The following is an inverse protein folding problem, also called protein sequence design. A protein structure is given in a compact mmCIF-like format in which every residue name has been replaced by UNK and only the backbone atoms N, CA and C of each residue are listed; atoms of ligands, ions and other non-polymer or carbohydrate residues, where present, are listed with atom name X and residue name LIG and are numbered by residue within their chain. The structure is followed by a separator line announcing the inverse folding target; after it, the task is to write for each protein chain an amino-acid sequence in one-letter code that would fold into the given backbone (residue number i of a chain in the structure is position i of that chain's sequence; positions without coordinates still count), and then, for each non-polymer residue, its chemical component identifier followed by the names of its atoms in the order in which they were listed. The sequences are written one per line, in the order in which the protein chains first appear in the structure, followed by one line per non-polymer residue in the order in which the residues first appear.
data_IF_096606774805
#
_entry.id   IF_096606774805
#
_cell.length_a   1.000
_cell.length_b   1.000
_cell.length_c   1.000
_cell.angle_alpha   90.00
_cell.angle_beta   90.00
_cell.angle_gamma   90.00
#
_symmetry.space_group_name_H-M   'P 1'
#
loop_
_entity.id
_entity.type
_entity.pdbx_description
1 polymer ?
#
# COMPACT_ATOMS: atom_id res chain seq x y z
N UNK A 1 17.95 0.32 -8.21
CA UNK A 1 18.95 1.22 -7.30
C UNK A 1 18.78 2.12 -5.84
N UNK A 2 18.02 3.34 -6.16
CA UNK A 2 17.66 3.66 -4.11
C UNK A 2 16.86 2.88 -3.86
N UNK A 3 16.01 1.84 -3.79
CA UNK A 3 16.01 1.09 -3.32
C UNK A 3 16.85 0.23 -2.69
N UNK A 4 17.41 -0.33 -3.42
CA UNK A 4 18.81 -1.58 -2.80
C UNK A 4 19.53 -0.62 -2.10
N UNK A 5 20.18 0.78 -2.54
CA UNK A 5 20.77 1.38 -1.29
C UNK A 5 19.86 1.93 -0.08
N UNK A 6 19.11 2.37 -0.04
CA UNK A 6 17.80 2.63 1.17
C UNK A 6 17.82 1.18 2.18
N UNK A 7 17.36 0.44 1.49
CA UNK A 7 17.31 -0.98 2.46
C UNK A 7 18.40 -1.96 2.89
N UNK A 8 19.75 -1.53 1.97
CA UNK A 8 21.11 -1.87 2.34
C UNK A 8 21.70 -1.14 3.68
N UNK A 9 21.49 0.26 3.47
CA UNK A 9 21.36 1.25 4.62
C UNK A 9 21.27 1.12 5.77
N UNK A 10 19.83 0.48 5.86
CA UNK A 10 19.46 0.08 7.33
C UNK A 10 19.57 -1.37 7.60
N UNK A 11 20.42 -2.52 7.05
CA UNK A 11 20.45 -3.54 7.37
C UNK A 11 19.50 -4.47 6.89
N UNK A 12 18.80 -4.10 5.99
CA UNK A 12 17.21 -5.37 5.45
C UNK A 12 17.68 -5.60 3.72
N UNK A 13 18.91 -6.11 3.46
CA UNK A 13 18.83 -6.41 1.81
C UNK A 13 17.81 -6.85 1.37
N UNK A 14 17.31 -6.39 -0.26
CA UNK A 14 16.60 -6.19 -0.76
C UNK A 14 16.82 -7.25 -2.27
N UNK A 15 18.37 -7.49 -2.71
CA UNK A 15 19.04 -7.75 -3.72
C UNK A 15 18.31 -9.09 -4.50
N UNK A 16 18.18 -10.46 -3.19
CA UNK A 16 17.81 -11.59 -3.44
C UNK A 16 16.13 -11.45 -3.85
N UNK A 17 15.64 -10.52 -3.06
CA UNK A 17 13.85 -10.21 -3.66
C UNK A 17 14.01 -9.89 -5.20
N UNK A 18 14.58 -8.54 -5.33
CA UNK A 18 14.50 -7.78 -6.69
C UNK A 18 14.88 -8.95 -7.61
N UNK A 19 16.01 -9.95 -7.48
CA UNK A 19 16.49 -10.62 -8.24
C UNK A 19 15.73 -11.94 -9.29
N UNK A 20 14.62 -12.15 -8.12
CA UNK A 20 13.67 -13.07 -8.57
C UNK A 20 12.14 -12.48 -8.61
N UNK A 21 12.06 -10.95 -9.04
CA UNK A 21 10.72 -10.02 -9.17
C UNK A 21 10.26 -10.32 -10.23
N UNK A 22 9.07 -9.98 -10.47
CA UNK A 22 8.90 -9.35 -11.98
C UNK A 22 8.36 -7.77 -11.81
N UNK A 23 9.59 -6.86 -12.17
CA UNK A 23 9.13 -5.56 -12.04
C UNK A 23 8.95 -4.50 -12.94
N UNK A 24 9.31 -4.65 -14.38
CA UNK A 24 8.41 -3.78 -15.46
C UNK A 24 7.71 -3.80 -16.14
N UNK A 25 6.96 -3.35 -16.67
CA UNK A 25 5.75 -3.20 -17.45
C UNK A 25 6.31 -4.47 -18.74
N UNK A 26 4.78 -5.32 -19.29
CA UNK A 26 4.82 -5.88 -20.11
C UNK A 26 3.68 -6.10 -20.64
N UNK A 27 3.29 -6.37 -22.19
CA UNK A 27 2.08 -6.62 -22.56
C UNK A 27 1.27 -7.54 -21.85
N UNK A 28 0.07 -7.40 -21.65
CA UNK A 28 -0.56 -8.56 -21.23
C UNK A 28 -0.10 -9.14 -19.30
N UNK A 29 0.26 -8.49 -18.57
CA UNK A 29 1.09 -8.22 -17.54
C UNK A 29 -0.09 -8.02 -16.38
N UNK A 30 -0.37 -8.38 -15.52
CA UNK A 30 -1.20 -8.48 -14.17
C UNK A 30 -1.02 -6.67 -14.06
N UNK A 31 -1.56 -5.89 -13.94
CA UNK A 31 -1.63 -4.44 -13.42
C UNK A 31 -1.48 -3.92 -12.42
N UNK A 32 -2.03 -5.16 -11.11
CA UNK A 32 -1.73 -4.68 -9.94
C UNK A 32 -0.66 -5.38 -9.46
N UNK A 33 0.02 -4.15 -8.64
CA UNK A 33 1.63 -4.82 -7.89
C UNK A 33 0.71 -5.24 -6.52
N UNK A 34 1.99 -6.27 -6.27
CA UNK A 34 1.59 -7.47 -5.06
C UNK A 34 3.31 -7.87 -4.35
N UNK A 35 3.14 -8.12 -2.81
CA UNK A 35 4.51 -8.94 -3.02
C UNK A 35 3.80 -10.67 -2.38
N UNK A 36 4.27 -11.29 -2.83
CA UNK A 36 4.14 -12.66 -2.14
C UNK A 36 5.06 -13.74 -1.05
N UNK A 37 5.09 -14.05 -0.31
CA UNK A 37 5.83 -15.60 0.17
C UNK A 37 5.72 -16.66 -0.34
N UNK A 38 6.44 -17.19 -1.22
CA UNK A 38 6.20 -18.43 -2.45
C UNK A 38 6.47 -19.78 -1.21
N UNK A 39 7.59 -20.12 -0.38
CA UNK A 39 8.19 -21.16 0.16
C UNK A 39 7.69 -21.07 1.86
N UNK A 40 7.52 -19.28 2.44
CA UNK A 40 7.52 -19.21 3.54
C UNK A 40 8.90 -20.01 4.68
N UNK A 41 9.89 -20.08 3.89
CA UNK A 41 11.53 -20.28 3.37
C UNK A 41 12.37 -19.01 3.36
N UNK A 42 11.70 -17.96 2.85
CA UNK A 42 12.68 -16.61 2.47
C UNK A 42 12.74 -16.54 0.65
N UNK A 43 12.10 -17.23 0.46
CA UNK A 43 11.80 -17.22 -1.18
C UNK A 43 10.53 -16.10 -1.56
N UNK A 44 10.91 -14.93 -1.26
CA UNK A 44 10.01 -13.59 -1.42
C UNK A 44 9.94 -13.12 -2.50
N UNK A 45 9.01 -12.42 -3.33
CA UNK A 45 8.77 -11.59 -4.93
C UNK A 45 8.36 -10.77 -4.72
N UNK A 46 8.11 -9.78 -5.19
CA UNK A 46 7.00 -8.43 -5.87
C UNK A 46 6.87 -8.83 -7.30
N UNK A 47 5.50 -8.38 -7.43
CA UNK A 47 5.32 -7.98 -9.00
C UNK A 47 4.81 -6.60 -9.04
N UNK A 48 5.41 -5.97 -9.82
CA UNK A 48 5.36 -4.46 -9.82
C UNK A 48 5.42 -4.06 -11.85
N UNK A 49 5.27 -2.74 -11.67
CA UNK A 49 4.66 -2.53 -12.98
C UNK A 49 5.56 -1.28 -13.44
N UNK A 50 6.96 -0.67 -12.73
CA UNK A 50 7.51 0.11 -12.61
C UNK A 50 7.93 1.16 -13.87
N UNK A 51 7.70 2.41 -13.68
CA UNK A 51 8.41 3.94 -14.13
C UNK A 51 9.18 4.52 -13.26
N UNK A 52 10.21 4.82 -14.12
CA UNK A 52 10.47 6.24 -13.49
C UNK A 52 9.36 7.34 -12.76
N UNK A 53 8.65 7.04 -12.13
CA UNK A 53 8.13 8.52 -11.27
C UNK A 53 8.17 7.83 -9.73
N UNK A 54 7.45 9.25 -8.84
CA UNK A 54 6.98 8.83 -7.64
C UNK A 54 5.88 7.70 -7.30
N UNK A 55 4.91 7.71 -7.88
CA UNK A 55 4.31 6.79 -7.97
C UNK A 55 4.81 5.21 -7.71
N UNK A 56 5.63 4.81 -8.93
CA UNK A 56 6.05 3.77 -8.51
C UNK A 56 7.18 3.63 -7.85
N UNK A 57 7.52 4.49 -7.49
CA UNK A 57 8.87 4.81 -6.02
C UNK A 57 8.12 4.23 -4.90
N UNK A 58 7.10 4.89 -4.50
CA UNK A 58 5.88 4.75 -3.06
C UNK A 58 5.54 3.32 -3.30
N UNK A 59 5.31 2.49 -4.96
CA UNK A 59 4.29 1.44 -4.76
C UNK A 59 6.15 0.59 -4.32
N UNK A 60 7.28 0.20 -4.98
CA UNK A 60 8.07 -0.49 -4.87
C UNK A 60 8.67 -0.08 -3.24
N UNK A 61 8.60 0.90 -2.64
CA UNK A 61 9.22 1.00 -1.12
C UNK A 61 8.23 -0.12 -0.33
N UNK A 62 6.57 0.33 -0.86
CA UNK A 62 5.59 -0.42 -0.12
C UNK A 62 5.88 -2.18 -0.49
N UNK A 63 5.61 -2.46 -1.74
CA UNK A 63 5.83 -4.13 -2.11
C UNK A 63 7.20 -4.50 -1.43
N UNK A 64 8.29 -3.85 -1.30
CA UNK A 64 9.72 -4.57 -0.63
C UNK A 64 9.55 -3.96 1.28
N UNK A 65 8.66 -3.48 1.76
CA UNK A 65 8.17 -3.66 3.15
C UNK A 65 7.33 -4.67 3.33
N UNK A 66 6.15 -5.33 2.10
CA UNK A 66 6.07 -6.53 2.35
C UNK A 66 6.78 -7.17 2.67
N UNK A 67 7.86 -7.56 1.47
CA UNK A 67 8.79 -8.20 1.11
C UNK A 67 10.43 -8.51 2.56
N UNK A 68 10.23 -7.71 2.88
CA UNK A 68 11.13 -7.82 3.93
C UNK A 68 10.42 -8.10 5.19
N UNK A 69 9.23 -7.75 5.16
CA UNK A 69 8.40 -8.35 6.84
C UNK A 69 8.42 -10.19 6.27
N UNK A 70 8.21 -10.31 5.41
CA UNK A 70 7.90 -11.68 5.33
C UNK A 70 9.28 -12.72 4.88
N UNK A 71 10.42 -11.75 4.39
CA UNK A 71 11.47 -12.48 4.30
C UNK A 71 12.39 -12.42 6.08
N UNK A 72 12.08 -11.99 6.26
CA UNK A 72 12.66 -11.85 8.25
C UNK A 72 11.66 -12.46 8.95
N UNK A 73 10.72 -13.19 8.66
CA UNK A 73 10.44 -14.45 9.64
C UNK A 73 10.82 -15.28 10.34
N UNK A 74 11.09 -15.40 11.67
CA UNK A 74 12.10 -16.37 12.52
C UNK A 74 11.49 -17.74 12.42
N UNK A 75 12.56 -18.29 10.85
CA UNK A 75 12.40 -19.96 10.79
C UNK A 75 11.81 -20.56 12.06
N UNK A 76 12.15 -20.51 12.99
CA UNK A 76 12.08 -21.27 14.14
C UNK A 76 10.67 -21.14 14.74
N UNK A 77 10.26 -20.98 13.96
CA UNK A 77 8.30 -20.77 14.40
C UNK A 77 8.03 -21.70 13.71
N UNK A 78 6.68 -22.10 14.40
CA UNK A 78 5.90 -23.67 13.36
C UNK A 78 5.68 -23.04 11.69
N UNK A 79 5.58 -23.73 10.58
CA UNK A 79 5.74 -23.15 9.34
C UNK A 79 4.33 -22.08 9.58
N UNK A 80 2.98 -22.81 9.42
CA UNK A 80 1.72 -22.00 9.95
C UNK A 80 1.93 -20.79 10.51
N UNK A 81 2.69 -20.35 11.57
CA UNK A 81 3.06 -18.75 12.28
C UNK A 81 4.44 -18.02 11.55
N UNK A 82 5.28 -18.69 10.18
CA UNK A 82 5.28 -18.08 9.44
C UNK A 82 4.46 -16.84 8.17
N UNK A 83 3.73 -15.77 9.18
CA UNK A 83 3.10 -15.18 8.10
C UNK A 83 2.97 -14.12 9.48
N UNK A 84 2.20 -12.52 8.92
CA UNK A 84 1.99 -11.21 9.53
C UNK A 84 1.25 -12.09 10.70
N UNK A 85 1.15 -11.26 11.87
CA UNK A 85 0.77 -11.50 12.99
C UNK A 85 -1.16 -10.88 12.44
N UNK A 86 -1.20 -9.96 11.50
CA UNK A 86 -2.59 -10.03 11.14
C UNK A 86 -2.23 -9.09 9.64
N UNK A 87 -3.09 -9.14 8.92
CA UNK A 87 -3.16 -8.53 7.96
C UNK A 87 -2.44 -6.51 7.49
N UNK A 88 -2.71 -6.51 8.92
CA UNK A 88 -2.73 -4.77 8.93
C UNK A 88 -1.17 -4.40 9.23
N UNK A 89 -0.54 -5.41 10.19
CA UNK A 89 1.06 -5.26 10.39
C UNK A 89 2.25 -5.17 9.46
N UNK A 90 1.65 -6.04 8.17
CA UNK A 90 2.37 -6.34 6.96
C UNK A 90 2.28 -4.86 6.44
N UNK A 91 0.40 -4.51 5.97
CA UNK A 91 0.81 -3.29 6.04
C UNK A 91 1.16 -1.83 6.44
N UNK A 92 1.34 -2.01 7.55
CA UNK A 92 1.60 -1.25 8.45
C UNK A 92 3.56 -0.84 8.33
N UNK A 93 4.25 -1.59 7.95
CA UNK A 93 5.54 -1.76 7.71
C UNK A 93 5.47 -1.24 5.98
N UNK A 94 4.69 -1.95 5.35
CA UNK A 94 5.20 -1.60 3.87
C UNK A 94 4.02 -0.05 3.35
N UNK A 95 3.81 0.66 4.21
CA UNK A 95 3.25 2.18 4.73
C UNK A 95 4.29 3.08 4.84
N UNK A 96 5.22 2.28 5.81
CA UNK A 96 5.68 3.20 6.70
C UNK A 96 7.12 3.12 5.95
N UNK A 97 7.33 2.00 4.71
CA UNK A 97 8.90 2.67 3.85
C UNK A 97 7.84 2.86 2.71
N UNK A 98 6.72 2.91 2.32
CA UNK A 98 6.21 3.84 0.81
C UNK A 98 5.94 5.03 1.06
N UNK A 99 5.58 5.52 2.45
CA UNK A 99 5.43 7.09 2.92
C UNK A 99 7.08 7.71 1.93
N UNK A 100 7.59 7.16 2.35
CA UNK A 100 9.19 7.80 2.22
C UNK A 100 9.34 8.28 1.08
N UNK A 101 8.86 7.91 -0.39
CA UNK A 101 9.10 8.74 -1.61
C UNK A 101 8.50 10.02 -1.44
N UNK A 102 7.82 10.17 -0.64
CA UNK A 102 7.38 11.77 -0.61
C UNK A 102 8.26 12.31 0.55
N UNK A 103 8.93 11.60 1.39
CA UNK A 103 9.92 12.50 2.12
C UNK A 103 11.04 13.36 2.14
N UNK A 104 10.70 14.42 2.35
CA UNK A 104 11.99 15.53 2.38
C UNK A 104 13.61 15.16 2.15
N UNK A 105 13.71 14.64 3.84
CA UNK A 105 15.02 14.26 4.07
C UNK A 105 15.41 13.40 3.31
N UNK A 106 14.63 12.11 3.26
CA UNK A 106 14.76 10.59 2.61
C UNK A 106 15.39 11.09 1.27
N UNK A 107 14.26 11.99 0.20
CA UNK A 107 14.60 12.38 -0.90
C UNK A 107 15.75 13.06 -1.13
N UNK A 108 16.35 13.92 -0.12
CA UNK A 108 17.80 14.83 -0.21
C UNK A 108 18.63 13.65 -0.29
N UNK A 109 19.02 12.97 1.03
CA UNK A 109 19.81 11.87 0.61
C UNK A 109 19.69 10.53 -0.59
N UNK A 110 18.26 10.43 -1.20
CA UNK A 110 18.50 9.37 -2.46
C UNK A 110 18.83 10.11 -3.38
N UNK A 111 18.44 11.18 -3.55
CA UNK A 111 18.23 11.65 -4.81
C UNK A 111 19.74 12.83 -4.92
N UNK A 112 20.66 12.97 -3.84
CA UNK A 112 21.58 14.23 -3.90
C UNK A 112 20.85 15.46 -3.73
N UNK A 113 19.73 15.79 -3.38
CA UNK A 113 19.27 17.31 -3.37
C UNK A 113 20.25 18.13 -2.47
N UNK A 114 19.89 19.32 -2.82
CA UNK A 114 20.59 20.18 -1.77
C UNK A 114 19.84 20.75 -1.04
N UNK A 115 20.16 21.66 0.09
CA UNK A 115 19.06 21.96 1.39
C UNK A 115 17.98 22.74 0.92
N UNK A 116 18.06 23.73 -0.31
CA UNK A 116 17.23 24.70 -0.70
C UNK A 116 16.11 23.62 -1.54
N UNK A 117 16.43 22.68 -2.10
CA UNK A 117 15.71 21.48 -2.58
C UNK A 117 14.67 20.91 -1.60
N UNK A 118 15.13 20.60 -0.89
CA UNK A 118 14.68 20.04 0.16
C UNK A 118 13.62 20.79 0.79
N UNK A 119 14.06 22.28 1.26
CA UNK A 119 13.18 22.87 1.87
C UNK A 119 12.01 23.16 1.39
N UNK A 120 12.05 23.23 -0.33
CA UNK A 120 10.98 23.25 -1.12
C UNK A 120 9.76 22.14 -1.31
N UNK A 121 10.39 20.90 -1.16
CA UNK A 121 9.59 19.97 -0.89
C UNK A 121 9.17 19.76 0.23
N UNK A 122 9.54 20.29 1.34
CA UNK A 122 8.99 20.46 3.10
C UNK A 122 7.94 20.78 3.32
N UNK A 123 7.79 22.15 2.17
CA UNK A 123 6.71 23.17 2.44
C UNK A 123 5.34 22.76 2.06
N UNK A 124 5.63 21.54 1.14
CA UNK A 124 4.09 20.70 0.28
C UNK A 124 4.39 19.31 0.97
N UNK A 125 5.12 18.61 1.22
CA UNK A 125 4.82 17.22 1.68
C UNK A 125 4.25 17.03 2.95
N UNK A 126 4.50 17.70 3.94
CA UNK A 126 3.42 17.51 4.73
C UNK A 126 2.11 17.66 4.71
N UNK A 127 1.58 19.31 4.35
CA UNK A 127 -0.01 19.45 3.64
C UNK A 127 -0.25 17.83 2.70
N UNK A 128 0.48 17.13 1.55
CA UNK A 128 0.28 16.34 0.41
C UNK A 128 0.26 14.92 1.53
N UNK A 129 0.83 14.77 2.76
CA UNK A 129 0.64 13.46 3.60
C UNK A 129 -0.72 13.42 4.31
N UNK A 130 -1.14 14.67 4.67
CA UNK A 130 -2.29 14.66 5.40
C UNK A 130 -3.18 14.99 4.68
N UNK A 131 -3.36 15.11 3.49
CA UNK A 131 -4.54 15.23 2.53
C UNK A 131 -4.75 13.73 1.93
N UNK A 132 -3.65 13.41 1.69
CA UNK A 132 -3.70 11.82 0.83
C UNK A 132 -4.13 10.86 2.38
N UNK A 133 -4.15 11.32 3.29
CA UNK A 133 -4.68 10.19 4.47
C UNK A 133 -5.81 10.54 4.78
N UNK A 134 -6.29 11.67 5.15
CA UNK A 134 -7.85 12.02 5.22
C UNK A 134 -9.00 11.76 3.93
N UNK A 135 -8.52 11.51 2.84
CA UNK A 135 -9.06 11.62 1.54
C UNK A 135 -9.13 9.45 1.57
N UNK A 136 -8.18 9.25 1.77
CA UNK A 136 -7.86 7.47 1.60
C UNK A 136 -8.96 6.89 3.26
N UNK A 137 -8.92 7.66 4.50
CA UNK A 137 -9.89 7.17 5.34
C UNK A 137 -11.38 7.30 4.86
N UNK A 138 -11.92 8.04 4.14
CA UNK A 138 -13.17 8.05 3.26
C UNK A 138 -13.27 7.32 2.24
N UNK A 139 -12.42 6.68 1.74
CA UNK A 139 -12.37 6.05 0.67
C UNK A 139 -12.36 4.14 1.27
N UNK A 140 -11.63 4.05 2.54
CA UNK A 140 -11.70 3.07 3.13
C UNK A 140 -12.80 2.43 3.76
N UNK A 141 -13.33 3.74 4.41
CA UNK A 141 -15.26 3.93 5.19
C UNK A 141 -16.02 3.41 4.17
N UNK A 142 -15.57 3.67 2.49
CA UNK A 142 -16.50 3.25 1.88
C UNK A 142 -16.58 1.79 1.40
N UNK A 143 -15.07 1.77 1.29
CA UNK A 143 -14.90 0.15 0.98
C UNK A 143 -15.67 -1.19 1.75
N UNK A 144 -15.17 -0.36 2.84
CA UNK A 144 -15.83 -1.31 4.63
C UNK A 144 -17.00 -1.61 4.86
N UNK A 145 -17.82 -0.01 4.86
CA UNK A 145 -19.21 -0.43 5.03
C UNK A 145 -20.20 -0.99 4.04
N UNK A 146 -19.34 -0.57 2.98
CA UNK A 146 -20.29 -1.07 1.70
C UNK A 146 -20.25 -3.46 1.85
N UNK A 147 -18.68 -3.30 1.54
CA UNK A 147 -18.63 -4.49 1.45
C UNK A 147 -19.56 -5.72 3.19
N UNK A 148 -19.31 -4.86 4.09
CA UNK A 148 -19.92 -5.59 5.55
C UNK A 148 -21.59 -5.31 5.21
N UNK A 149 -22.11 -4.57 4.58
CA UNK A 149 -23.49 -4.73 4.14
C UNK A 149 -23.88 -5.79 3.02
N UNK A 150 -23.03 -5.47 1.93
CA UNK A 150 -23.13 -6.65 0.14
C UNK A 150 -22.94 -7.94 1.06
N UNK A 151 -22.37 -8.66 2.15
CA UNK A 151 -21.89 -9.59 3.03
C UNK A 151 -23.40 -10.25 3.87
N UNK A 152 -23.61 -9.14 4.18
CA UNK A 152 -25.23 -9.24 5.17
C UNK A 152 -26.34 -9.38 4.35
N UNK A 153 -26.43 -9.00 3.08
CA UNK A 153 -27.76 -9.27 2.03
C UNK A 153 -27.18 -8.72 0.64
N UNK A 154 -26.93 -10.03 -0.22
CA UNK A 154 -26.32 -9.74 -1.01
C UNK A 154 -26.96 -9.34 -2.64
N UNK A 155 -28.22 -10.08 -1.83
CA UNK A 155 -29.81 -9.97 -3.21
C UNK A 155 -30.05 -8.41 -3.27
N UNK A 156 -30.09 -7.14 -2.06
CA UNK A 156 -29.79 -6.09 -2.54
C UNK A 156 -29.28 -5.31 -3.71
N UNK A 157 -29.89 -3.78 -3.91
CA UNK A 157 -29.05 -3.00 -4.83
C UNK A 157 -28.04 -2.49 -4.55
N UNK A 158 -27.28 -3.57 -5.31
CA UNK A 158 -25.81 -3.02 -4.88
C UNK A 158 -25.72 -1.63 -5.40
N UNK A 159 -26.46 -1.75 -6.51
CA UNK A 159 -25.65 0.10 -6.76
C UNK A 159 -26.19 0.68 -6.33
N UNK A 160 -27.43 0.99 -5.85
CA UNK A 160 -27.64 2.20 -4.82
C UNK A 160 -26.77 2.09 -3.99
N UNK A 161 -26.84 0.82 -2.76
CA UNK A 161 -25.97 0.70 -2.04
C UNK A 161 -24.35 1.34 -2.42
N UNK A 162 -23.56 1.02 -3.54
CA UNK A 162 -22.51 1.45 -3.65
C UNK A 162 -22.38 3.02 -3.84
N UNK A 163 -23.03 3.73 -4.22
CA UNK A 163 -23.05 5.23 -4.68
C UNK A 163 -23.25 5.99 -3.19
N UNK A 164 -24.66 5.51 -2.42
CA UNK A 164 -24.97 5.96 -0.97
C UNK A 164 -24.01 5.53 0.17
N UNK A 165 -22.68 4.90 -0.18
CA UNK A 165 -21.97 4.91 0.80
C UNK A 165 -20.60 5.74 0.03
N UNK A 166 -20.87 6.03 -1.33
CA UNK A 166 -19.83 6.92 -1.86
C UNK A 166 -20.23 8.30 -1.29
N UNK A 167 -21.27 8.94 -1.62
CA UNK A 167 -21.76 10.02 -0.94
C UNK A 167 -21.59 10.57 0.23
N UNK A 168 -21.96 9.58 1.14
CA UNK A 168 -21.89 9.50 2.99
C UNK A 168 -20.51 9.62 3.23
N UNK A 169 -19.69 8.70 2.39
CA UNK A 169 -18.04 9.39 2.89
C UNK A 169 -16.97 10.34 1.90
N UNK A 170 -17.69 9.87 1.06
CA UNK A 170 -16.56 10.72 0.03
C UNK A 170 -17.28 12.22 -0.48
N UNK A 171 -18.60 12.51 -0.14
CA UNK A 171 -18.73 13.22 -0.63
C UNK A 171 -19.20 13.61 -1.76
N UNK A 172 -18.86 12.83 -3.19
CA UNK A 172 -18.66 13.00 -4.34
C UNK A 172 -20.50 12.42 -4.61
N UNK A 173 -21.18 13.25 -5.39
CA UNK A 173 -21.84 12.78 -5.82
C UNK A 173 -22.75 11.80 -7.39
N UNK A 174 -23.51 10.80 -7.45
CA UNK A 174 -23.62 9.86 -8.19
C UNK A 174 -24.03 10.64 -9.57
N UNK A 175 -23.27 10.50 -10.57
CA UNK A 175 -23.52 11.02 -12.21
C UNK A 175 -25.16 10.45 -12.38
N UNK A 176 -25.66 11.52 -13.22
CA UNK A 176 -26.85 11.56 -13.74
C UNK A 176 -26.76 10.56 -14.63
N UNK A 177 -28.21 9.75 -14.26
CA UNK A 177 -28.22 8.33 -15.40
C UNK A 177 -27.33 7.41 -15.26
N UNK A 178 -26.29 7.12 -14.10
CA UNK A 178 -25.11 6.41 -13.85
C UNK A 178 -25.84 4.69 -13.30
N UNK A 179 -25.72 3.91 -14.03
CA UNK A 179 -26.33 2.71 -14.06
C UNK A 179 -25.54 1.54 -13.75
N UNK A 180 -24.02 1.70 -13.94
CA UNK A 180 -23.22 0.71 -14.29
C UNK A 180 -22.90 0.32 -12.59
N UNK A 181 -22.25 -1.05 -12.50
CA UNK A 181 -22.14 -1.62 -11.10
C UNK A 181 -20.56 -1.37 -11.13
N UNK A 182 -20.35 0.42 -10.20
CA UNK A 182 -18.79 0.87 -9.93
C UNK A 182 -18.53 -0.09 -9.22
N UNK A 183 -19.16 -0.35 -8.00
CA UNK A 183 -18.22 -1.30 -6.94
C UNK A 183 -18.10 -2.53 -7.37
N UNK A 184 -17.89 -3.42 -8.82
CA UNK A 184 -17.38 -3.81 -9.33
C UNK A 184 -16.64 -3.94 -10.10
N UNK A 185 -15.79 -2.58 -10.32
CA UNK A 185 -14.66 -2.13 -10.89
C UNK A 185 -13.33 -2.25 -10.17
N UNK A 186 -13.58 -2.31 -8.30
CA UNK A 186 -12.55 -3.06 -7.85
C UNK A 186 -11.84 -4.02 -7.49
N UNK A 187 -10.68 -4.21 -7.76
CA UNK A 187 -10.02 -5.59 -7.68
C UNK A 187 -10.30 -6.31 -6.31
N UNK A 188 -9.93 -5.20 -5.26
CA UNK A 188 -9.45 -5.88 -4.45
C UNK A 188 -11.55 -6.79 -3.55
N UNK A 189 -12.59 -6.81 -4.39
CA UNK A 189 -13.37 -7.51 -4.06
C UNK A 189 -13.47 -8.95 -4.77
N UNK A 190 -12.55 -8.94 -5.78
CA UNK A 190 -12.42 -10.03 -6.50
C UNK A 190 -11.16 -11.00 -5.88
N UNK A 191 -10.06 -10.53 -5.29
CA UNK A 191 -8.80 -10.95 -4.92
C UNK A 191 -9.00 -10.43 -3.62
N UNK A 192 -9.04 -9.67 -2.57
CA UNK A 192 -8.76 -9.79 -1.62
C UNK A 192 -9.88 -8.90 -0.38
N UNK A 193 -11.01 -10.11 -0.26
CA UNK A 193 -12.15 -9.53 0.08
C UNK A 193 -11.90 -9.10 1.54
N UNK A 194 -12.47 -8.29 2.34
CA UNK A 194 -12.74 -7.73 3.62
C UNK A 194 -11.29 -6.88 3.95
N UNK A 195 -10.74 -6.85 3.12
CA UNK A 195 -9.05 -5.86 3.45
C UNK A 195 -8.86 -4.41 3.53
N UNK A 196 -10.00 -3.65 2.70
CA UNK A 196 -9.81 -2.20 3.09
C UNK A 196 -9.42 -1.24 4.66
N UNK A 197 -9.93 -2.23 5.88
CA UNK A 197 -9.22 -1.59 7.18
C UNK A 197 -8.45 -1.87 7.42
N UNK A 198 -7.70 -2.75 7.25
CA UNK A 198 -6.11 -3.26 7.06
C UNK A 198 -5.26 -2.22 6.95
N UNK A 199 -5.72 -1.00 5.61
CA UNK A 199 -4.52 -0.19 5.09
C UNK A 199 -5.49 0.80 6.28
N UNK A 200 -6.11 1.31 6.60
CA UNK A 200 -6.32 2.03 7.82
C UNK A 200 -5.52 1.87 9.84
N UNK A 201 -5.92 0.93 9.52
CA UNK A 201 -4.82 0.13 10.85
C UNK A 201 -3.73 0.21 10.78
N UNK A 202 -3.04 -0.22 9.17
CA UNK A 202 -1.78 -0.37 8.61
C UNK A 202 -1.01 1.14 8.95
N UNK A 203 -1.87 2.31 8.46
CA UNK A 203 -1.66 3.58 8.65
C UNK A 203 -0.99 3.99 9.77
N UNK A 204 -2.00 3.59 11.01
CA UNK A 204 -1.66 4.12 12.66
C UNK A 204 -0.63 3.58 12.82
N UNK A 205 -0.43 2.16 12.75
CA UNK A 205 0.33 1.87 13.57
C UNK A 205 1.46 1.87 12.95
N UNK A 206 1.93 1.99 11.38
CA UNK A 206 3.13 3.11 10.21
C UNK A 206 3.56 3.94 11.30
N UNK A 207 2.29 5.26 11.63
CA UNK A 207 2.61 6.13 12.36
C UNK A 207 3.16 6.18 13.53
N UNK A 208 2.66 5.30 14.63
CA UNK A 208 3.23 4.83 15.81
C UNK A 208 4.57 4.40 15.52
N UNK A 209 4.97 3.36 14.98
CA UNK A 209 6.31 3.19 14.62
C UNK A 209 7.11 4.63 14.75
N UNK A 210 6.55 4.96 13.40
CA UNK A 210 7.62 6.62 12.80
C UNK A 210 7.69 7.38 14.64
N UNK A 211 6.67 7.62 15.10
CA UNK A 211 6.48 8.23 16.12
C UNK A 211 7.82 7.65 17.00
N UNK A 212 7.83 6.38 16.86
CA UNK A 212 8.80 5.79 18.13
C UNK A 212 10.05 5.62 17.92
N UNK A 213 10.58 5.49 16.36
CA UNK A 213 11.85 5.28 15.90
C UNK A 213 12.30 6.32 15.96
N UNK A 214 12.29 7.01 15.06
CA UNK A 214 12.06 8.95 14.90
C UNK A 214 11.92 9.52 15.64
#
# INVERSE_FOLDING_TARGET
ELVVRFYNGIGLPVDSILANSDLYERKDKNPHAFCTDIDRQGDVRILCNLKNNEYWMDTILHELGHAVYDKYHDPNVPYLLREPAHIFTTEAIAMFFGRLSRNAAWMQQMLKLSDEQRIEIEKVSSKYAQLKQLIFVRWAMVMYDFEKQLYANPDQDLNSLWWKMVEKYQHVKKPNGRVEPDWASKIHFAIAPCYYHNYVLGELLASQLHHHIV
#
